data_IF_304048723960
#
_entry.id   IF_304048723960
#
_cell.length_a   1.000
_cell.length_b   1.000
_cell.length_c   1.000
_cell.angle_alpha   90.00
_cell.angle_beta   90.00
_cell.angle_gamma   90.00
#
_symmetry.space_group_name_H-M   'P 1'
#
loop_
_entity.id
_entity.type
_entity.pdbx_description
1 polymer ?
#
# COMPACT_ATOMS: atom_id res chain seq x y z
N UNK A 1 -52.66 48.43 -24.98
CA UNK A 1 -51.31 48.71 -24.64
C UNK A 1 -50.52 47.52 -23.19
N UNK A 2 -49.80 47.07 -23.93
CA UNK A 2 -48.81 45.91 -22.93
C UNK A 2 -47.78 46.35 -23.15
N UNK A 3 -46.99 46.61 -22.17
CA UNK A 3 -45.21 46.48 -21.65
C UNK A 3 -45.03 47.17 -20.76
N UNK A 4 -44.76 46.50 -19.55
CA UNK A 4 -43.09 46.69 -18.53
C UNK A 4 -43.98 45.80 -17.50
N UNK A 5 -43.41 44.70 -17.42
CA UNK A 5 -42.90 43.51 -16.04
C UNK A 5 -42.20 42.87 -16.38
N UNK A 6 -40.89 42.90 -17.07
CA UNK A 6 -39.95 41.99 -17.51
C UNK A 6 -38.15 42.26 -16.84
N UNK A 7 -38.54 43.08 -16.85
CA UNK A 7 -37.22 43.98 -16.51
C UNK A 7 -36.74 43.61 -14.82
N UNK A 8 -37.47 43.77 -13.84
CA UNK A 8 -36.84 43.76 -12.55
C UNK A 8 -36.60 42.10 -12.37
N UNK A 9 -36.25 41.14 -12.94
CA UNK A 9 -35.90 39.70 -12.41
C UNK A 9 -34.24 39.48 -13.24
N UNK A 10 -34.11 40.01 -14.36
CA UNK A 10 -32.72 39.78 -14.96
C UNK A 10 -31.70 39.97 -14.42
N UNK A 11 -31.79 41.77 -13.83
CA UNK A 11 -30.92 42.86 -12.32
C UNK A 11 -31.18 41.84 -10.84
N UNK A 12 -31.56 40.84 -10.75
CA UNK A 12 -31.67 40.40 -9.66
C UNK A 12 -31.05 39.12 -9.82
N UNK A 13 -30.76 38.50 -10.81
CA UNK A 13 -30.05 37.02 -10.90
C UNK A 13 -28.98 37.11 -11.57
N UNK A 14 -28.25 38.48 -11.92
CA UNK A 14 -26.49 38.60 -12.52
C UNK A 14 -26.12 39.32 -10.83
N UNK A 15 -26.71 40.52 -9.92
CA UNK A 15 -26.52 40.11 -8.46
C UNK A 15 -26.30 39.47 -7.54
N UNK A 16 -26.82 38.05 -7.71
CA UNK A 16 -26.92 36.71 -7.34
C UNK A 16 -25.63 35.79 -7.62
N UNK A 17 -25.42 35.89 -8.93
CA UNK A 17 -24.65 35.14 -9.45
C UNK A 17 -23.51 36.10 -9.56
N UNK A 18 -22.95 37.07 -9.35
CA UNK A 18 -21.69 38.09 -8.68
C UNK A 18 -21.49 37.66 -7.20
N UNK A 19 -22.24 38.01 -6.33
CA UNK A 19 -22.49 37.50 -5.25
C UNK A 19 -21.77 35.93 -4.92
N UNK A 20 -22.23 35.08 -5.65
CA UNK A 20 -21.80 34.04 -5.70
C UNK A 20 -20.19 33.23 -6.46
N UNK A 21 -20.15 34.37 -7.31
CA UNK A 21 -18.95 34.36 -7.89
C UNK A 21 -17.81 34.68 -7.08
N UNK A 22 -18.27 35.98 -6.20
CA UNK A 22 -17.32 36.94 -5.54
C UNK A 22 -17.51 35.53 -4.07
N UNK A 23 -18.44 35.25 -4.03
CA UNK A 23 -18.19 33.55 -2.35
C UNK A 23 -17.42 32.76 -3.23
N UNK A 24 -17.27 32.46 -4.27
CA UNK A 24 -16.39 31.23 -4.98
C UNK A 24 -15.10 31.77 -5.00
N UNK A 25 -14.61 32.77 -5.79
CA UNK A 25 -13.17 33.25 -5.48
C UNK A 25 -13.06 33.89 -3.65
N UNK A 26 -13.56 34.09 -3.09
CA UNK A 26 -13.48 34.19 -1.59
C UNK A 26 -13.15 32.93 -1.09
N UNK A 27 -13.77 31.70 -1.41
CA UNK A 27 -13.88 30.67 -0.70
C UNK A 27 -12.36 29.35 -1.88
N UNK A 28 -11.84 29.83 -3.10
CA UNK A 28 -10.69 29.83 -3.75
C UNK A 28 -9.57 30.28 -2.90
N UNK A 29 -9.28 31.07 -2.70
CA UNK A 29 -8.51 32.46 -1.76
C UNK A 29 -8.39 31.89 -0.36
N UNK A 30 -9.00 31.91 -0.23
CA UNK A 30 -9.15 31.26 1.27
C UNK A 30 -8.59 29.15 1.24
N UNK A 31 -9.21 28.66 0.23
CA UNK A 31 -7.78 27.71 0.02
C UNK A 31 -6.83 28.09 -0.69
N UNK A 32 -6.69 29.01 -0.85
CA UNK A 32 -4.86 29.24 -1.25
C UNK A 32 -4.18 29.42 -0.67
N UNK A 33 -4.77 30.34 0.51
CA UNK A 33 -4.29 30.60 2.11
C UNK A 33 -4.49 29.61 2.95
N UNK A 34 -5.04 28.80 2.65
CA UNK A 34 -4.94 27.17 3.50
C UNK A 34 -4.24 26.61 3.32
N UNK A 35 -3.49 26.71 1.57
CA UNK A 35 -2.75 25.69 1.03
C UNK A 35 -1.44 27.07 1.51
N UNK A 36 -1.21 27.98 1.57
CA UNK A 36 -0.32 28.43 1.46
C UNK A 36 0.18 28.71 3.59
N UNK A 37 -0.40 27.74 4.00
CA UNK A 37 0.11 27.77 5.94
C UNK A 37 0.16 26.21 6.20
N UNK A 38 0.03 24.89 5.86
CA UNK A 38 0.79 23.78 5.89
C UNK A 38 1.04 23.52 4.60
N UNK A 39 2.93 23.64 4.16
CA UNK A 39 3.51 22.94 3.38
C UNK A 39 3.68 21.32 3.62
N UNK A 40 2.39 20.40 2.81
CA UNK A 40 2.62 19.26 2.32
C UNK A 40 3.22 18.70 2.34
N UNK A 41 4.47 17.22 3.06
CA UNK A 41 5.06 16.56 2.19
C UNK A 41 5.02 15.99 0.54
N UNK A 42 5.26 16.85 -0.40
CA UNK A 42 5.62 16.10 -1.45
C UNK A 42 6.69 15.20 -1.78
N UNK A 43 6.16 13.87 -2.24
CA UNK A 43 7.56 13.24 -2.68
C UNK A 43 7.78 12.78 -3.93
N UNK A 44 8.18 13.11 -4.79
CA UNK A 44 8.93 13.22 -5.91
C UNK A 44 9.60 11.62 -6.54
N UNK A 45 10.15 11.09 -5.85
CA UNK A 45 11.45 9.99 -5.70
C UNK A 45 10.98 8.88 -4.70
N UNK A 46 11.60 7.42 -4.97
CA UNK A 46 11.73 6.67 -3.62
C UNK A 46 12.75 7.29 -2.57
N UNK A 47 13.92 7.77 -3.10
CA UNK A 47 15.12 7.99 -2.50
C UNK A 47 14.24 9.42 -1.35
N UNK A 48 13.38 10.16 -1.98
CA UNK A 48 12.88 11.25 -0.74
C UNK A 48 12.11 10.35 0.17
N UNK A 49 11.56 9.15 0.04
CA UNK A 49 10.67 8.65 1.27
C UNK A 49 11.23 8.65 2.49
N UNK A 50 13.10 8.26 2.18
CA UNK A 50 14.05 8.06 3.33
C UNK A 50 14.15 9.35 4.29
N UNK A 51 13.97 10.84 3.72
CA UNK A 51 13.62 12.05 4.32
C UNK A 51 12.33 11.86 5.39
N UNK A 52 11.92 11.52 5.23
CA UNK A 52 9.85 11.44 5.91
C UNK A 52 9.85 10.22 7.01
N UNK A 53 10.88 9.10 6.67
CA UNK A 53 10.20 7.80 7.32
C UNK A 53 10.82 7.79 8.78
N UNK A 54 10.30 7.06 10.11
CA UNK A 54 12.00 5.96 10.62
C UNK A 54 12.67 5.63 10.06
N UNK A 55 13.52 5.19 10.90
CA UNK A 55 14.84 4.74 10.67
C UNK A 55 14.46 3.20 10.74
N UNK A 56 13.81 2.46 11.17
CA UNK A 56 13.14 1.79 11.08
C UNK A 56 12.30 0.97 9.89
N UNK A 57 11.49 2.12 9.25
CA UNK A 57 10.86 1.54 7.94
C UNK A 57 11.44 2.06 6.87
N UNK A 58 12.46 2.80 6.79
CA UNK A 58 13.82 3.25 5.84
C UNK A 58 14.35 1.73 5.80
N UNK A 59 14.94 1.41 7.28
CA UNK A 59 16.16 -0.04 6.89
C UNK A 59 14.76 -1.31 6.41
N UNK A 60 13.70 -1.25 6.79
CA UNK A 60 12.76 -2.11 6.04
C UNK A 60 12.39 -1.98 4.42
N UNK A 61 12.57 -0.55 4.06
CA UNK A 61 12.12 -0.37 2.68
C UNK A 61 13.18 -0.72 2.01
N UNK A 62 14.26 -0.64 2.13
CA UNK A 62 15.82 -0.59 1.86
C UNK A 62 15.72 -2.62 1.33
N UNK A 63 15.46 -3.10 2.44
CA UNK A 63 15.71 -4.38 2.30
C UNK A 63 14.30 -4.94 1.35
N UNK A 64 13.26 -4.59 1.89
CA UNK A 64 11.96 -4.93 0.26
C UNK A 64 12.31 -4.63 -1.07
N UNK A 65 13.04 -3.46 -1.31
CA UNK A 65 13.53 -2.72 -2.37
C UNK A 65 14.79 -3.88 -3.21
N UNK A 66 15.96 -4.01 -2.04
CA UNK A 66 16.61 -4.70 -2.79
C UNK A 66 16.31 -6.18 -3.14
N UNK A 67 15.24 -7.19 -2.30
CA UNK A 67 14.82 -8.30 -2.68
C UNK A 67 13.55 -8.57 -3.36
N UNK A 68 12.64 -7.62 -3.52
CA UNK A 68 11.47 -7.12 -4.79
C UNK A 68 11.43 -5.82 -5.13
N UNK A 69 12.32 -5.15 -6.40
CA UNK A 69 12.68 -3.97 -6.96
C UNK A 69 10.85 -3.67 -7.32
N UNK A 70 9.96 -4.77 -8.22
CA UNK A 70 9.07 -4.48 -8.14
C UNK A 70 7.87 -3.88 -7.19
N UNK A 71 8.33 -3.91 -6.14
CA UNK A 71 7.45 -3.34 -5.04
C UNK A 71 7.59 -1.89 -4.65
N UNK A 72 8.38 -1.01 -5.51
CA UNK A 72 8.69 0.65 -5.79
C UNK A 72 7.51 0.94 -6.60
N UNK A 73 7.40 0.14 -7.21
CA UNK A 73 6.14 0.58 -8.32
C UNK A 73 4.61 0.88 -7.89
N UNK A 74 4.60 -0.08 -5.89
CA UNK A 74 3.17 0.41 -5.97
C UNK A 74 3.21 1.46 -4.78
N UNK A 75 4.92 2.15 -4.75
CA UNK A 75 4.77 3.76 -4.27
C UNK A 75 3.97 4.20 -4.80
N UNK A 76 3.01 5.44 -4.39
CA UNK A 76 2.16 6.60 -5.72
C UNK A 76 3.41 7.68 -5.69
N UNK A 77 4.00 7.72 -6.00
CA UNK A 77 5.09 9.36 -6.19
C UNK A 77 4.13 10.15 -6.63
N UNK A 78 3.81 11.75 -6.42
CA UNK A 78 3.37 13.10 -6.59
C UNK A 78 2.31 12.73 -5.48
N UNK A 79 1.92 11.95 -4.64
CA UNK A 79 0.97 12.02 -3.32
C UNK A 79 1.75 13.51 -2.28
N UNK A 80 0.90 14.42 -2.35
CA UNK A 80 0.82 15.24 -1.10
C UNK A 80 0.51 14.41 0.02
N UNK A 81 1.07 14.48 1.19
CA UNK A 81 1.22 14.43 2.71
C UNK A 81 0.91 15.74 3.34
N UNK A 82 -0.26 15.75 4.07
CA UNK A 82 -0.62 17.02 4.97
C UNK A 82 0.59 17.18 5.84
N UNK A 83 1.01 15.61 6.53
CA UNK A 83 2.15 15.70 7.84
C UNK A 83 2.60 14.39 7.75
N UNK A 84 4.08 14.37 8.30
CA UNK A 84 5.06 13.24 8.58
C UNK A 84 4.32 11.97 8.81
N UNK A 85 3.76 11.85 10.32
CA UNK A 85 2.69 11.49 10.42
C UNK A 85 1.79 10.08 9.32
N UNK A 86 1.04 11.08 8.47
CA UNK A 86 0.43 10.58 7.37
C UNK A 86 0.87 9.93 6.19
N UNK A 87 2.48 10.20 6.19
CA UNK A 87 3.20 9.06 5.41
C UNK A 87 4.03 8.05 5.56
N UNK A 88 4.36 8.03 7.16
CA UNK A 88 4.55 6.64 7.65
C UNK A 88 3.51 5.84 8.17
N UNK A 89 2.24 6.65 8.19
CA UNK A 89 1.28 5.04 7.93
C UNK A 89 1.05 4.80 6.95
N UNK A 90 1.43 5.57 5.39
CA UNK A 90 1.24 5.40 4.29
C UNK A 90 2.09 4.04 4.11
N UNK A 91 3.52 4.39 4.19
CA UNK A 91 4.16 2.90 3.94
C UNK A 91 4.16 2.15 4.61
N UNK A 92 3.74 1.93 6.26
CA UNK A 92 3.50 0.92 7.12
C UNK A 92 2.04 -0.07 6.21
N UNK A 93 1.18 0.88 5.85
CA UNK A 93 0.35 0.33 5.14
C UNK A 93 0.66 -0.19 3.65
N UNK A 94 1.57 -0.05 3.26
CA UNK A 94 2.46 -0.62 1.85
C UNK A 94 3.34 -1.74 2.36
N UNK A 95 3.91 -1.52 3.73
CA UNK A 95 5.19 -3.10 4.05
C UNK A 95 3.97 -4.02 4.74
N UNK A 96 2.35 -3.56 5.16
CA UNK A 96 1.90 -4.74 5.51
C UNK A 96 0.72 -5.53 4.57
N UNK A 97 0.76 -4.70 3.62
CA UNK A 97 0.23 -4.83 2.48
C UNK A 97 1.21 -6.26 1.69
N UNK A 98 2.61 -6.21 1.45
CA UNK A 98 3.82 -6.93 0.62
C UNK A 98 3.33 -8.00 1.54
N UNK A 99 3.73 -8.18 2.83
CA UNK A 99 3.48 -9.36 3.79
C UNK A 99 2.25 -9.82 3.59
N UNK A 100 0.85 -9.31 3.80
CA UNK A 100 -0.33 -10.35 3.73
C UNK A 100 -0.52 -10.77 1.93
N UNK A 101 0.23 -10.35 1.29
CA UNK A 101 0.07 -10.75 -0.32
C UNK A 101 0.86 -11.96 -0.48
N UNK A 102 2.66 -12.15 0.45
CA UNK A 102 3.68 -13.27 0.50
C UNK A 102 2.61 -14.11 1.06
N UNK A 103 2.36 -14.08 2.16
CA UNK A 103 1.43 -14.36 3.28
C UNK A 103 0.30 -15.51 2.62
N UNK A 104 -0.47 -14.99 1.79
CA UNK A 104 -1.75 -15.51 0.98
C UNK A 104 -0.98 -16.43 -0.16
N UNK A 105 0.21 -15.44 -1.05
CA UNK A 105 0.64 -16.94 -2.16
C UNK A 105 1.18 -18.09 -1.06
N UNK A 106 1.52 -18.15 -0.36
CA UNK A 106 2.37 -18.68 0.57
C UNK A 106 0.96 -19.91 0.79
N UNK A 107 -0.26 -19.25 1.55
CA UNK A 107 -1.19 -19.96 2.00
C UNK A 107 -1.70 -20.70 0.76
N UNK A 108 -2.20 -20.13 -0.70
CA UNK A 108 -2.69 -21.03 -1.38
C UNK A 108 -1.59 -22.41 -2.06
N UNK A 109 -0.15 -21.72 -2.22
CA UNK A 109 0.81 -23.14 -2.48
C UNK A 109 1.00 -24.47 -1.31
N UNK A 110 0.69 -23.83 -0.15
CA UNK A 110 0.49 -24.87 0.65
C UNK A 110 -0.65 -25.97 0.72
N UNK A 111 -2.08 -25.23 0.51
CA UNK A 111 -3.20 -25.59 0.00
C UNK A 111 -2.94 -26.24 -1.12
N UNK A 112 -2.63 -26.03 -1.97
CA UNK A 112 -2.61 -27.19 -3.56
C UNK A 112 -1.58 -28.11 -3.36
N UNK A 113 -0.47 -27.88 -2.28
CA UNK A 113 0.64 -29.28 -2.44
C UNK A 113 0.14 -30.11 -1.64
N UNK A 114 -1.05 -29.86 -0.91
CA UNK A 114 -1.58 -30.81 -0.05
C UNK A 114 -3.02 -31.30 -0.64
N UNK A 115 -3.26 -30.74 -1.27
CA UNK A 115 -4.27 -31.55 -2.25
C UNK A 115 -3.80 -32.48 -3.38
N UNK A 116 -2.71 -32.08 -3.61
CA UNK A 116 -1.93 -33.05 -4.64
C UNK A 116 -1.01 -34.60 -3.72
N UNK A 117 -1.81 -34.52 -2.51
CA UNK A 117 -1.16 -35.54 -1.80
C UNK A 117 0.61 -35.14 -0.85
N UNK A 118 0.84 -34.35 -1.27
CA UNK A 118 2.46 -33.95 0.00
C UNK A 118 2.14 -33.24 1.32
N UNK A 119 3.15 -33.94 2.03
CA UNK A 119 3.24 -34.05 3.35
C UNK A 119 4.04 -32.59 3.99
N UNK A 120 2.65 -31.71 3.45
CA UNK A 120 3.43 -30.03 3.98
C UNK A 120 2.84 -29.79 5.27
N UNK A 121 2.51 -31.10 6.41
CA UNK A 121 2.29 -30.97 7.84
C UNK A 121 2.96 -30.05 8.27
N UNK A 122 4.44 -29.96 8.20
CA UNK A 122 5.28 -29.15 9.22
C UNK A 122 5.25 -27.54 8.97
N UNK A 123 4.88 -27.80 7.29
CA UNK A 123 4.99 -26.26 6.78
C UNK A 123 4.07 -25.46 7.51
N UNK A 124 3.02 -26.15 6.77
CA UNK A 124 1.44 -25.67 7.59
C UNK A 124 1.74 -24.99 8.86
N UNK A 125 2.05 -25.91 9.82
CA UNK A 125 2.17 -25.52 11.22
C UNK A 125 2.74 -24.31 11.58
N UNK A 126 4.29 -24.56 10.83
CA UNK A 126 5.16 -23.33 10.98
C UNK A 126 4.23 -21.82 10.64
N UNK A 127 3.36 -21.83 9.32
CA UNK A 127 2.81 -20.89 8.60
C UNK A 127 1.82 -20.33 9.23
N UNK A 128 0.76 -21.27 10.08
CA UNK A 128 0.17 -20.36 11.10
C UNK A 128 0.41 -19.31 12.44
N UNK A 129 1.56 -19.37 12.50
CA UNK A 129 2.42 -18.44 13.43
C UNK A 129 2.40 -17.08 12.13
N UNK A 130 2.50 -17.19 10.82
CA UNK A 130 2.56 -15.77 10.25
C UNK A 130 1.73 -14.34 10.32
N UNK A 131 0.37 -15.15 10.39
CA UNK A 131 -1.09 -13.87 10.83
C UNK A 131 -0.48 -13.25 11.76
N UNK A 132 -0.45 -13.85 12.97
CA UNK A 132 -0.27 -13.34 14.63
C UNK A 132 0.39 -12.43 14.33
N UNK A 133 1.99 -12.81 13.90
CA UNK A 133 2.83 -12.04 13.58
C UNK A 133 3.44 -11.01 12.81
N UNK A 134 2.40 -10.81 11.85
CA UNK A 134 1.99 -9.54 10.80
C UNK A 134 1.30 -8.68 11.74
N UNK A 135 0.38 -9.24 12.90
CA UNK A 135 -0.25 -8.33 13.27
C UNK A 135 0.28 -7.87 14.59
N UNK A 136 1.01 -8.46 15.07
CA UNK A 136 2.18 -7.54 16.31
C UNK A 136 3.04 -7.09 15.62
N UNK A 137 3.90 -7.28 14.47
CA UNK A 137 4.40 -6.10 14.05
C UNK A 137 3.94 -4.81 13.71
N UNK A 138 2.52 -4.64 12.67
CA UNK A 138 1.40 -3.84 12.71
C UNK A 138 1.22 -2.65 13.95
N UNK A 139 1.76 -3.58 15.06
CA UNK A 139 1.69 -2.62 16.18
C UNK A 139 2.88 -2.20 16.75
N UNK A 140 3.73 -2.50 16.47
CA UNK A 140 5.41 -2.08 17.18
C UNK A 140 6.38 -1.36 16.33
N UNK A 141 5.90 -2.01 14.74
CA UNK A 141 6.84 -1.31 13.81
C UNK A 141 8.42 -1.31 13.42
N UNK A 142 8.56 -2.39 14.46
CA UNK A 142 9.90 -2.74 14.89
C UNK A 142 10.28 -3.34 13.74
N UNK A 143 11.73 -3.19 13.29
CA UNK A 143 12.75 -3.71 12.03
C UNK A 143 12.57 -5.37 12.50
N UNK A 144 13.35 -5.42 13.80
CA UNK A 144 13.31 -6.99 14.39
C UNK A 144 12.30 -7.70 14.24
N UNK A 145 10.86 -7.08 14.42
CA UNK A 145 9.33 -7.69 14.21
C UNK A 145 9.29 -8.51 13.00
N UNK A 146 9.65 -7.62 11.92
CA UNK A 146 9.63 -7.71 10.51
C UNK A 146 10.54 -8.70 9.97
N UNK A 147 12.00 -8.71 10.40
CA UNK A 147 12.86 -9.32 9.87
C UNK A 147 12.24 -10.76 10.33
N UNK A 148 11.95 -11.12 12.10
CA UNK A 148 11.46 -12.21 12.55
C UNK A 148 10.37 -13.26 11.69
N UNK A 149 9.71 -12.05 10.92
CA UNK A 149 8.24 -12.31 9.84
C UNK A 149 9.20 -12.86 8.73
N UNK A 150 9.73 -11.86 8.02
CA UNK A 150 10.53 -12.06 6.82
C UNK A 150 11.41 -13.21 6.45
N UNK A 151 11.85 -13.95 7.49
CA UNK A 151 12.82 -14.84 7.52
C UNK A 151 12.12 -16.45 7.43
N UNK A 152 10.83 -16.18 8.64
CA UNK A 152 10.30 -17.03 8.55
C UNK A 152 9.14 -17.61 7.22
N UNK A 153 8.77 -16.56 6.47
CA UNK A 153 8.01 -16.98 4.95
C UNK A 153 8.99 -16.59 4.07
N UNK A 154 10.46 -16.31 4.08
CA UNK A 154 11.39 -17.02 3.15
C UNK A 154 11.85 -18.23 3.22
N UNK A 155 11.66 -19.20 4.14
CA UNK A 155 11.94 -20.29 4.80
C UNK A 155 10.47 -21.22 4.56
N UNK A 156 9.81 -20.63 4.57
CA UNK A 156 8.83 -21.51 3.96
C UNK A 156 8.33 -21.77 2.60
N UNK A 157 8.93 -20.01 1.75
CA UNK A 157 8.85 -20.39 0.49
C UNK A 157 9.77 -21.08 -0.09
N UNK A 158 11.26 -21.08 0.64
CA UNK A 158 12.49 -21.81 -0.31
C UNK A 158 11.56 -23.47 0.21
N UNK A 159 11.48 -23.67 1.26
CA UNK A 159 11.12 -25.59 1.65
C UNK A 159 9.74 -25.59 -0.18
N UNK A 160 9.02 -24.94 -0.08
CA UNK A 160 8.23 -25.29 -0.91
C UNK A 160 8.32 -25.19 -2.47
N UNK A 161 9.09 -24.42 -2.44
CA UNK A 161 10.29 -24.56 -4.14
C UNK A 161 10.51 -25.60 -4.43
N UNK A 162 10.93 -26.68 -3.01
CA UNK A 162 11.80 -27.98 -3.56
C UNK A 162 10.32 -29.02 -3.32
N UNK A 163 9.44 -28.88 -2.90
CA UNK A 163 8.26 -29.63 -3.37
C UNK A 163 7.42 -29.17 -4.61
N UNK A 164 7.62 -27.80 -4.99
CA UNK A 164 7.00 -27.82 -6.59
C UNK A 164 8.10 -28.40 -7.59
N UNK A 165 9.22 -28.29 -6.98
CA UNK A 165 10.37 -28.89 -7.90
C UNK A 165 10.47 -30.34 -8.12
N UNK A 166 9.91 -31.48 -6.97
CA UNK A 166 9.61 -32.58 -7.11
C UNK A 166 8.66 -32.94 -7.97
N UNK A 167 7.56 -32.43 -7.95
CA UNK A 167 6.29 -32.13 -8.73
C UNK A 167 6.51 -32.14 -10.05
N UNK A 168 7.55 -31.50 -10.76
CA UNK A 168 7.56 -30.99 -11.45
C UNK A 168 8.86 -32.24 -12.53
N UNK A 169 9.52 -32.50 -11.45
CA UNK A 169 10.25 -34.23 -11.91
C UNK A 169 9.58 -34.75 -12.19
N UNK A 170 8.49 -35.15 -11.20
CA UNK A 170 7.45 -36.19 -11.19
C UNK A 170 6.67 -36.16 -12.74
N UNK A 171 6.28 -35.07 -13.23
CA UNK A 171 5.24 -35.13 -13.86
C UNK A 171 5.78 -35.50 -15.28
N UNK A 172 7.20 -34.37 -15.92
CA UNK A 172 7.99 -35.16 -16.74
C UNK A 172 8.38 -36.24 -17.13
N UNK A 173 8.58 -37.00 -16.00
CA UNK A 173 9.02 -38.61 -15.71
C UNK A 173 7.49 -39.25 -16.36
N UNK A 174 6.40 -39.16 -15.93
CA UNK A 174 5.09 -39.77 -16.49
C UNK A 174 4.84 -39.58 -17.93
N UNK A 175 4.93 -38.25 -18.50
CA UNK A 175 4.92 -37.85 -19.93
C UNK A 175 5.68 -38.60 -21.03
N UNK A 176 6.81 -39.29 -20.60
CA UNK A 176 7.81 -39.97 -21.21
C UNK A 176 7.55 -41.32 -21.35
N UNK A 177 6.24 -42.01 -20.35
CA UNK A 177 5.79 -43.28 -20.93
C UNK A 177 4.19 -43.25 -21.14
#
# INVERSE_FOLDING_TARGET
>A
MKKNKQISKENKVIKSEVKDEEKLKKRDDELKKIVSGNQGVKIESFEDTFKFISKDLSLILSDIKNKNPKFIEKIQFNRVFKEKEDFNIFIKGLILDFLKDKSDDLKSRLSDLRKKGYSVLFLSLKFMSVPLKIKLFSSSLNKEDFDKIFILVENIEKSLISFEEQERAVKENKEIY
#
